data_IF_198355949514
#
_entry.id   IF_198355949514
#
_cell.length_a   1.000
_cell.length_b   1.000
_cell.length_c   1.000
_cell.angle_alpha   90.00
_cell.angle_beta   90.00
_cell.angle_gamma   90.00
#
_symmetry.space_group_name_H-M   'P 1'
#
loop_
_entity.id
_entity.type
_entity.pdbx_description
1 polymer ?
#
# COMPACT_ATOMS: atom_id res chain seq x y z
N UNK A 1 -16.51 17.14 36.49
CA UNK A 1 -16.23 17.84 35.66
C UNK A 1 -15.79 16.45 34.88
N UNK A 2 -16.38 15.74 34.39
CA UNK A 2 -15.47 14.40 33.26
C UNK A 2 -15.11 15.06 32.08
N UNK A 3 -13.78 14.76 31.87
CA UNK A 3 -12.85 14.59 30.76
C UNK A 3 -13.17 13.83 29.86
N UNK A 4 -14.07 13.87 28.48
CA UNK A 4 -14.39 12.74 27.47
C UNK A 4 -12.71 12.84 26.92
N UNK A 5 -12.02 11.36 27.58
CA UNK A 5 -11.02 10.77 26.42
C UNK A 5 -11.64 10.36 25.67
N UNK A 6 -11.76 11.22 24.82
CA UNK A 6 -11.48 10.62 23.00
C UNK A 6 -10.06 10.34 23.08
N UNK A 7 -10.22 8.84 23.01
CA UNK A 7 -9.03 8.12 22.55
C UNK A 7 -8.95 8.34 21.03
N UNK A 8 -7.57 9.03 21.18
CA UNK A 8 -7.18 9.25 19.85
C UNK A 8 -7.36 7.64 18.66
N UNK A 9 -7.68 7.38 17.29
CA UNK A 9 -7.97 6.20 16.53
C UNK A 9 -6.67 5.95 16.09
N UNK A 10 -6.35 4.72 16.91
CA UNK A 10 -5.15 4.13 17.30
C UNK A 10 -4.70 3.62 15.68
N UNK A 11 -4.00 3.38 14.59
CA UNK A 11 -3.76 2.85 13.40
C UNK A 11 -3.22 1.18 13.62
N UNK A 12 -3.83 0.43 13.24
CA UNK A 12 -3.82 -0.56 13.35
C UNK A 12 -2.51 -0.75 12.43
N UNK A 13 -1.73 -1.39 12.87
CA UNK A 13 -0.52 -2.22 12.77
C UNK A 13 -0.16 -3.01 11.10
N UNK A 14 0.39 -2.76 10.07
CA UNK A 14 1.20 -3.43 9.33
C UNK A 14 1.98 -4.71 9.80
N UNK A 15 2.26 -5.97 9.53
CA UNK A 15 2.82 -6.90 9.97
C UNK A 15 4.51 -6.34 9.66
N UNK A 16 5.62 -6.61 10.99
CA UNK A 16 6.64 -5.84 10.87
C UNK A 16 7.47 -6.83 11.57
N UNK A 17 8.66 -7.75 10.91
CA UNK A 17 9.25 -7.26 9.46
C UNK A 17 8.36 -7.19 8.64
N UNK A 18 7.95 -6.45 7.42
CA UNK A 18 7.58 -6.69 6.23
C UNK A 18 7.72 -8.16 5.05
N UNK A 19 6.11 -8.79 5.45
CA UNK A 19 6.19 -9.88 4.85
C UNK A 19 7.25 -10.18 3.14
N UNK A 20 8.03 -11.40 2.98
CA UNK A 20 8.42 -10.95 1.69
C UNK A 20 8.00 -10.51 0.36
N UNK A 21 8.69 -9.55 -0.28
CA UNK A 21 7.96 -8.70 -1.32
C UNK A 21 8.81 -9.32 -2.14
N UNK A 22 8.15 -9.13 -3.61
CA UNK A 22 8.24 -9.96 -4.86
C UNK A 22 8.92 -8.33 -5.52
N UNK A 23 9.24 -7.56 -5.32
CA UNK A 23 10.50 -6.73 -5.49
C UNK A 23 10.37 -5.30 -4.21
N UNK A 24 11.15 -4.52 -4.75
CA UNK A 24 10.63 -2.68 -4.20
C UNK A 24 12.03 -1.77 -4.87
N UNK A 25 11.85 -0.61 -4.24
CA UNK A 25 12.62 0.58 -4.94
C UNK A 25 12.37 1.34 -3.82
N UNK A 26 13.77 2.34 -3.66
CA UNK A 26 13.70 3.19 -2.70
C UNK A 26 13.29 4.49 -3.53
N UNK A 27 12.57 5.67 -2.86
CA UNK A 27 12.13 6.50 -3.25
C UNK A 27 13.23 8.03 -2.83
N UNK A 28 13.26 8.48 -4.00
CA UNK A 28 14.08 9.67 -3.47
C UNK A 28 13.65 10.67 -2.59
N UNK A 29 14.61 10.89 -1.56
CA UNK A 29 14.07 11.77 -0.18
C UNK A 29 13.20 13.24 -0.52
N UNK A 30 13.63 13.82 -1.63
CA UNK A 30 13.61 15.20 -2.46
C UNK A 30 12.13 15.21 -2.78
N UNK A 31 11.57 14.03 -3.45
CA UNK A 31 10.25 13.93 -3.84
C UNK A 31 9.42 13.81 -2.59
N UNK A 32 9.13 12.95 -1.06
CA UNK A 32 8.87 12.95 0.20
C UNK A 32 8.85 14.11 1.02
N UNK A 33 9.85 14.97 0.68
CA UNK A 33 10.46 15.71 2.02
C UNK A 33 11.47 16.42 1.35
N UNK A 34 11.42 17.33 0.89
CA UNK A 34 12.46 18.13 -0.03
C UNK A 34 12.74 19.09 1.18
N UNK A 35 12.13 19.88 2.03
CA UNK A 35 12.38 20.90 2.89
C UNK A 35 12.84 20.54 4.25
N UNK A 36 13.88 21.24 5.20
CA UNK A 36 13.97 20.62 6.41
C UNK A 36 12.96 21.45 7.43
N UNK A 37 13.10 20.09 8.11
CA UNK A 37 11.24 20.28 8.88
C UNK A 37 10.39 19.99 8.69
N UNK A 38 10.42 18.80 7.33
CA UNK A 38 9.04 18.17 6.81
C UNK A 38 8.93 17.51 8.21
N UNK A 39 7.62 16.91 8.06
CA UNK A 39 6.65 16.17 9.05
C UNK A 39 6.36 14.88 8.46
N UNK A 40 6.14 14.03 9.15
CA UNK A 40 5.35 12.39 8.71
C UNK A 40 3.88 12.34 8.10
N UNK A 41 3.50 13.99 7.91
CA UNK A 41 1.90 14.15 7.63
C UNK A 41 2.75 15.00 6.34
N UNK A 42 3.39 15.68 5.95
CA UNK A 42 4.02 16.16 5.05
C UNK A 42 4.10 15.06 3.60
N UNK A 43 5.12 13.70 4.35
CA UNK A 43 5.49 12.93 3.27
C UNK A 43 4.30 12.10 2.81
N UNK A 44 3.63 12.17 4.00
CA UNK A 44 2.42 11.24 3.64
C UNK A 44 0.96 12.04 2.61
N UNK A 45 0.84 13.21 2.77
CA UNK A 45 0.22 14.19 1.64
C UNK A 45 1.02 14.15 0.38
N UNK A 46 2.23 13.95 0.08
CA UNK A 46 3.44 13.51 -1.23
C UNK A 46 2.54 12.13 -1.53
N UNK A 47 2.95 11.17 -1.18
CA UNK A 47 2.55 9.60 -1.34
C UNK A 47 0.46 10.01 -1.88
N UNK A 48 -0.11 10.76 -0.90
CA UNK A 48 -1.25 10.22 -1.47
C UNK A 48 -2.01 11.07 -2.50
N UNK A 49 -1.36 12.32 -2.92
CA UNK A 49 -1.44 13.26 -4.16
C UNK A 49 -0.77 12.18 -5.11
N UNK A 50 0.59 11.74 -5.12
CA UNK A 50 1.22 10.35 -6.29
C UNK A 50 -0.34 9.32 -6.26
N UNK A 51 -0.54 8.67 -5.36
CA UNK A 51 -1.63 7.63 -5.48
C UNK A 51 -2.73 7.87 -6.36
N UNK A 52 -3.35 9.28 -5.76
CA UNK A 52 -4.73 9.89 -6.60
C UNK A 52 -4.13 10.36 -7.97
N UNK A 53 -2.99 11.04 -8.67
CA UNK A 53 -2.53 11.60 -9.94
C UNK A 53 -2.67 10.10 -10.54
N UNK A 54 -1.67 9.26 -10.18
CA UNK A 54 -2.03 7.68 -10.98
C UNK A 54 -3.31 7.05 -11.28
N UNK A 55 -4.45 7.63 -10.25
CA UNK A 55 -5.74 6.70 -10.57
C UNK A 55 -5.79 6.09 -9.26
N UNK A 56 -5.60 5.84 -8.28
CA UNK A 56 -6.08 4.92 -7.11
C UNK A 56 -6.39 5.84 -6.14
N UNK A 57 -7.97 5.63 -6.46
CA UNK A 57 -8.90 6.35 -5.27
C UNK A 57 -8.73 5.53 -4.27
N UNK A 58 -8.47 4.49 -3.56
CA UNK A 58 -8.56 3.87 -2.50
C UNK A 58 -7.16 3.42 -2.12
N UNK A 59 -6.93 3.58 -0.66
CA UNK A 59 -5.55 3.39 -0.06
C UNK A 59 -5.78 3.15 1.65
N UNK A 60 -5.06 3.03 2.23
CA UNK A 60 -4.83 2.11 3.56
C UNK A 60 -3.96 2.61 4.34
N UNK A 61 -3.48 3.17 5.60
CA UNK A 61 -2.58 3.37 6.14
C UNK A 61 -2.44 2.50 7.63
N UNK A 62 -1.33 2.50 7.96
CA UNK A 62 -0.96 1.69 9.07
C UNK A 62 0.08 2.08 9.60
N UNK A 63 0.64 1.13 11.09
CA UNK A 63 1.71 2.04 11.78
C UNK A 63 2.64 0.86 11.74
N UNK A 64 3.91 1.17 11.09
CA UNK A 64 5.50 0.35 11.75
C UNK A 64 6.31 1.17 12.59
N UNK A 65 7.20 0.34 12.60
CA UNK A 65 7.87 1.51 13.64
C UNK A 65 8.73 2.08 13.00
N UNK A 66 8.57 3.53 13.43
CA UNK A 66 9.37 4.75 13.60
C UNK A 66 8.77 5.22 12.07
N UNK A 67 7.54 4.88 11.96
CA UNK A 67 6.64 5.46 11.02
C UNK A 67 5.28 5.33 10.61
N UNK A 68 5.10 4.66 9.73
CA UNK A 68 3.68 4.67 8.75
C UNK A 68 3.79 3.73 7.27
N UNK A 69 2.88 3.04 7.15
CA UNK A 69 3.05 2.03 6.24
C UNK A 69 1.53 2.54 4.99
N UNK A 70 1.50 2.81 3.93
CA UNK A 70 0.81 3.55 3.32
C UNK A 70 0.54 2.56 1.43
N UNK A 71 -0.77 1.45 2.10
CA UNK A 71 -1.31 0.39 1.40
C UNK A 71 -2.01 1.47 0.15
N UNK A 72 -1.92 0.60 -1.13
CA UNK A 72 -2.49 0.89 -2.09
C UNK A 72 -3.87 0.07 -2.02
N UNK A 73 -4.74 -0.04 -2.52
CA UNK A 73 -6.05 -1.05 -3.41
C UNK A 73 -5.18 -1.93 -3.81
N UNK A 74 -5.66 -3.34 -4.01
CA UNK A 74 -4.90 -4.48 -5.16
C UNK A 74 -5.58 -3.75 -6.89
N UNK A 75 -4.79 -3.69 -7.31
CA UNK A 75 -4.66 -3.35 -9.11
C UNK A 75 -4.10 -4.55 -9.81
N UNK A 76 -5.36 -4.87 -10.93
CA UNK A 76 -5.41 -5.88 -12.00
C UNK A 76 -3.77 -4.96 -12.93
N UNK A 77 -3.12 -6.09 -13.44
CA UNK A 77 -1.88 -5.83 -14.20
C UNK A 77 -1.18 -6.97 -15.26
N UNK A 78 -0.88 -6.20 -16.20
CA UNK A 78 -0.42 -7.42 -17.43
C UNK A 78 0.64 -7.72 -16.64
N UNK A 79 1.48 -8.69 -17.43
CA UNK A 79 3.06 -9.48 -17.20
C UNK A 79 4.03 -8.31 -17.04
N UNK A 80 3.91 -7.10 -18.02
CA UNK A 80 4.80 -5.96 -18.26
C UNK A 80 4.48 -4.75 -16.95
N UNK A 81 3.92 -5.70 -15.50
CA UNK A 81 3.40 -4.53 -14.80
C UNK A 81 2.47 -3.12 -14.87
N UNK A 82 2.14 -3.08 -16.84
CA UNK A 82 1.15 -2.35 -17.06
C UNK A 82 -0.03 -2.24 -16.37
N UNK A 83 -0.95 -1.31 -15.68
CA UNK A 83 -2.31 -1.43 -15.13
C UNK A 83 -2.93 -1.75 -16.54
N UNK A 84 -4.36 -3.12 -16.51
CA UNK A 84 -5.08 -2.63 -17.10
C UNK A 84 -6.37 -1.19 -16.96
N UNK A 85 -7.20 -0.78 -17.94
CA UNK A 85 -7.65 -0.20 -18.17
C UNK A 85 -8.74 -0.45 -17.26
N UNK A 86 -9.45 1.19 -16.42
CA UNK A 86 -10.24 0.41 -15.91
C UNK A 86 -12.05 0.26 -16.70
N UNK A 87 -12.57 -0.40 -16.32
CA UNK A 87 -13.22 -0.83 -15.19
C UNK A 87 -11.88 -1.97 -14.86
N UNK A 88 -11.28 -3.05 -15.57
CA UNK A 88 -10.41 -4.10 -15.10
C UNK A 88 -9.06 -4.22 -14.26
N UNK A 89 -8.89 -2.37 -14.66
CA UNK A 89 -7.83 -2.22 -13.60
C UNK A 89 -8.11 -2.31 -11.96
N UNK A 90 -9.53 -2.53 -11.47
CA UNK A 90 -9.75 -2.80 -10.52
C UNK A 90 -11.18 -3.73 -10.45
N UNK A 91 -11.19 -4.83 -10.73
CA UNK A 91 -11.78 -5.87 -10.35
C UNK A 91 -12.02 -6.50 -9.00
N UNK A 92 -10.92 -6.21 -8.27
CA UNK A 92 -11.64 -6.73 -6.84
C UNK A 92 -11.85 -6.35 -6.23
N UNK A 93 -13.00 -5.77 -5.93
CA UNK A 93 -14.20 -5.12 -4.88
C UNK A 93 -13.59 -5.04 -4.00
N UNK A 94 -13.35 -4.14 -2.86
CA UNK A 94 -13.06 -3.56 -1.49
C UNK A 94 -14.70 -4.05 -0.83
N UNK A 95 -14.72 -4.95 -0.36
CA UNK A 95 -16.37 -4.67 0.70
C UNK A 95 -16.56 -3.63 1.30
N UNK A 96 -17.67 -2.92 1.06
CA UNK A 96 -17.98 -2.00 1.80
C UNK A 96 -17.79 -1.66 3.37
N UNK A 97 -17.54 -1.20 3.77
CA UNK A 97 -17.44 -0.71 5.22
C UNK A 97 -18.94 -0.32 5.82
N UNK A 98 -19.68 -1.25 5.88
CA UNK A 98 -21.04 -1.28 6.52
C UNK A 98 -21.83 -2.24 5.99
N UNK A 99 -22.34 -3.07 6.88
CA UNK A 99 -23.69 -3.62 6.62
C UNK A 99 -23.56 -5.01 6.21
N UNK A 100 -24.10 -6.13 6.79
CA UNK A 100 -25.04 -7.86 6.37
C UNK A 100 -23.59 -8.69 5.90
N UNK A 101 -23.02 -9.41 7.10
CA UNK A 101 -22.44 -10.61 6.92
C UNK A 101 -21.99 -11.51 6.01
N UNK A 102 -23.27 -12.17 5.72
CA UNK A 102 -23.29 -13.79 4.91
C UNK A 102 -23.43 -13.87 3.31
N UNK A 103 -24.47 -12.97 2.60
CA UNK A 103 -24.60 -13.46 1.27
C UNK A 103 -23.90 -12.56 0.28
N UNK A 104 -23.70 -11.28 0.78
CA UNK A 104 -22.54 -10.83 -0.11
C UNK A 104 -21.32 -11.08 -0.66
N UNK A 105 -21.00 -11.81 0.51
CA UNK A 105 -19.41 -12.27 0.45
C UNK A 105 -19.17 -13.19 -0.33
N UNK A 106 -20.03 -14.01 -1.17
CA UNK A 106 -20.06 -15.13 -2.38
C UNK A 106 -20.33 -15.13 -3.78
N UNK A 107 -20.86 -13.27 -3.99
CA UNK A 107 -20.98 -13.08 -4.98
C UNK A 107 -19.87 -11.96 -5.45
N UNK A 108 -19.00 -11.61 -5.46
CA UNK A 108 -17.97 -10.74 -5.17
C UNK A 108 -16.44 -11.58 -5.84
N UNK A 109 -16.26 -12.94 -5.85
CA UNK A 109 -15.23 -13.81 -5.23
C UNK A 109 -14.76 -14.49 -6.46
N UNK A 110 -14.56 -14.17 -7.28
CA UNK A 110 -13.63 -14.27 -8.65
C UNK A 110 -13.08 -12.96 -9.53
N UNK A 111 -11.50 -12.93 -8.90
CA UNK A 111 -11.13 -11.94 -9.39
C UNK A 111 -10.24 -13.14 -11.00
N UNK A 112 -10.17 -12.64 -12.13
CA UNK A 112 -10.02 -13.34 -13.17
C UNK A 112 -8.65 -14.18 -12.95
N UNK A 113 -7.83 -14.46 -13.54
CA UNK A 113 -6.84 -15.80 -13.89
C UNK A 113 -6.64 -14.23 -14.27
N UNK A 114 -4.69 -13.96 -13.66
CA UNK A 114 -4.02 -13.06 -14.26
C UNK A 114 -2.86 -12.56 -12.88
N UNK A 115 -2.60 -11.34 -13.24
CA UNK A 115 -1.67 -10.36 -12.03
C UNK A 115 -2.30 -9.64 -11.17
N UNK A 116 -1.58 -9.62 -9.89
CA UNK A 116 -2.22 -8.70 -9.00
C UNK A 116 -0.80 -7.84 -8.30
N UNK A 117 -1.32 -7.09 -8.09
CA UNK A 117 -0.20 -6.11 -7.20
C UNK A 117 -1.03 -5.21 -5.86
N UNK A 118 -0.41 -5.25 -4.40
CA UNK A 118 -0.56 -3.98 -3.48
C UNK A 118 0.91 -3.28 -4.09
N UNK A 119 0.79 -2.12 -3.43
CA UNK A 119 1.70 -1.12 -3.43
C UNK A 119 1.92 -1.11 -2.35
N UNK A 120 2.82 -1.04 -1.43
CA UNK A 120 2.94 -0.18 0.04
C UNK A 120 4.70 0.98 0.46
N UNK A 121 3.82 1.78 0.51
CA UNK A 121 5.17 2.66 0.90
C UNK A 121 5.27 3.04 2.09
N UNK A 122 6.45 2.70 2.42
CA UNK A 122 6.72 2.16 4.16
C UNK A 122 8.15 3.54 4.04
N UNK A 123 7.21 4.28 5.29
CA UNK A 123 7.97 5.65 5.77
C UNK A 123 8.42 5.21 7.07
N UNK A 124 10.02 4.93 7.52
CA UNK A 124 10.35 4.87 8.56
C UNK A 124 11.94 5.39 9.03
N UNK A 125 12.20 5.60 9.96
CA UNK A 125 13.59 5.33 10.48
C UNK A 125 14.27 4.42 10.81
N UNK A 126 13.76 3.35 10.80
CA UNK A 126 14.45 2.04 10.88
C UNK A 126 14.94 1.22 10.29
N UNK A 127 16.12 0.67 10.07
CA UNK A 127 16.10 -0.47 9.22
C UNK A 127 15.43 -1.65 9.71
N UNK A 128 15.49 -1.95 7.98
CA UNK A 128 14.53 -3.79 8.27
C UNK A 128 14.69 -4.43 6.99
N UNK A 129 14.40 -5.92 7.16
CA UNK A 129 14.86 -6.85 6.34
C UNK A 129 13.56 -7.72 6.31
N UNK A 130 12.79 -8.10 4.91
CA UNK A 130 11.87 -8.84 4.99
C UNK A 130 12.22 -9.91 5.79
N UNK A 131 10.79 -10.49 5.88
CA UNK A 131 11.07 -11.80 7.05
C UNK A 131 10.34 -12.87 5.57
N UNK A 132 10.84 -14.08 5.81
CA UNK A 132 11.23 -14.82 4.81
C UNK A 132 9.84 -15.59 4.21
N UNK A 133 8.80 -15.53 5.25
CA UNK A 133 7.26 -16.24 4.71
C UNK A 133 6.22 -14.98 4.30
N UNK A 134 5.78 -15.57 3.20
CA UNK A 134 5.43 -14.97 1.81
C UNK A 134 3.97 -14.39 2.86
N UNK A 135 3.53 -13.14 2.52
CA UNK A 135 1.85 -13.28 2.70
C UNK A 135 0.77 -13.89 1.95
N UNK A 136 -0.35 -14.05 2.31
CA UNK A 136 -1.46 -14.27 1.62
C UNK A 136 -2.06 -13.91 0.24
N UNK A 137 -3.32 -14.32 -0.22
CA UNK A 137 -4.33 -13.17 -0.85
C UNK A 137 -4.92 -12.43 0.54
N UNK A 138 -5.36 -13.02 1.34
CA UNK A 138 -6.11 -12.59 2.43
C UNK A 138 -5.46 -11.59 3.29
N UNK A 139 -4.21 -11.54 3.40
CA UNK A 139 -3.26 -10.43 3.55
C UNK A 139 -3.29 -9.12 2.62
N UNK A 140 -2.90 -9.86 1.72
CA UNK A 140 -2.83 -8.46 0.37
C UNK A 140 -4.41 -7.92 0.69
N UNK A 141 -5.47 -8.30 0.99
CA UNK A 141 -7.26 -7.66 0.90
C UNK A 141 -7.24 -6.70 2.44
N UNK A 142 -6.41 -7.55 3.01
CA UNK A 142 -6.55 -7.24 4.70
C UNK A 142 -5.66 -5.34 4.52
N UNK A 143 -4.67 -5.51 3.65
CA UNK A 143 -4.07 -4.37 3.32
C UNK A 143 -4.42 -3.42 2.25
N UNK A 144 -5.17 -3.71 1.30
CA UNK A 144 -5.88 -2.73 0.54
C UNK A 144 -7.48 -2.08 1.37
N UNK A 145 -7.80 -2.92 2.25
CA UNK A 145 -9.31 -2.22 3.01
C UNK A 145 -9.13 -2.12 4.37
N UNK A 146 -8.24 -2.83 5.42
CA UNK A 146 -8.24 -3.14 6.85
C UNK A 146 -7.56 -1.88 7.55
N UNK A 147 -7.02 -0.62 6.86
CA UNK A 147 -6.54 -0.04 7.62
C UNK A 147 -7.11 1.11 7.51
N UNK A 148 -6.50 2.89 8.45
CA UNK A 148 -7.41 3.81 8.67
C UNK A 148 -7.46 4.15 7.33
N UNK A 149 -8.19 5.38 7.01
CA UNK A 149 -8.54 6.25 6.25
C UNK A 149 -7.46 7.36 6.06
N UNK A 150 -6.75 7.81 7.57
CA UNK A 150 -5.92 9.34 7.20
C UNK A 150 -5.12 8.97 8.10
N UNK A 151 -3.63 9.22 8.08
CA UNK A 151 -2.93 9.57 8.74
C UNK A 151 -3.38 10.31 10.30
N UNK A 152 -3.27 9.87 11.80
CA UNK A 152 -3.08 10.66 13.05
C UNK A 152 -2.65 11.48 13.27
N UNK A 153 -3.34 12.28 13.68
CA UNK A 153 -2.60 14.21 13.78
C UNK A 153 -1.23 14.08 14.42
N UNK A 154 -1.19 12.92 15.56
CA UNK A 154 -0.12 12.91 16.28
C UNK A 154 1.26 12.31 15.49
N UNK A 155 1.25 11.42 14.85
CA UNK A 155 1.84 10.46 13.56
C UNK A 155 2.08 11.16 12.98
N UNK A 156 1.73 12.01 12.25
CA UNK A 156 1.26 13.34 11.50
C UNK A 156 2.65 14.72 11.93
N UNK A 157 2.13 14.64 13.03
CA UNK A 157 3.36 16.09 13.67
C UNK A 157 5.19 15.71 13.81
N UNK A 158 4.89 14.10 13.50
CA UNK A 158 6.72 14.09 13.82
C UNK A 158 7.51 14.35 13.09
N UNK A 159 8.24 14.69 12.86
CA UNK A 159 9.65 14.99 11.93
C UNK A 159 9.88 13.91 11.07
N UNK A 160 9.90 14.35 9.97
CA UNK A 160 10.30 13.53 8.49
C UNK A 160 12.03 13.74 8.98
N UNK A 161 13.12 12.92 9.67
CA UNK A 161 14.50 13.21 10.18
C UNK A 161 15.22 12.89 9.19
N UNK A 162 16.45 13.55 9.07
CA UNK A 162 17.68 12.66 8.47
C UNK A 162 18.21 11.26 8.42
N UNK A 163 17.18 10.65 9.47
CA UNK A 163 17.26 9.24 9.18
C UNK A 163 16.09 8.24 8.53
N UNK A 164 15.15 9.49 8.32
CA UNK A 164 13.88 8.34 7.95
C UNK A 164 14.30 8.30 6.15
N UNK A 165 13.77 7.20 5.82
CA UNK A 165 13.44 7.22 4.32
C UNK A 165 12.29 6.79 3.87
N UNK A 166 11.96 6.67 2.82
CA UNK A 166 10.93 5.89 2.05
C UNK A 166 11.21 5.12 0.84
N UNK A 167 10.48 3.52 0.84
CA UNK A 167 10.59 2.60 0.09
C UNK A 167 9.20 1.67 0.08
N UNK A 168 9.31 2.08 -1.77
CA UNK A 168 7.88 1.03 -1.73
C UNK A 168 8.53 -0.60 -2.19
N UNK A 169 7.43 -1.34 -1.41
CA UNK A 169 7.76 -2.51 -1.40
C UNK A 169 6.18 -3.09 -2.56
N UNK A 170 6.53 -3.95 -3.72
CA UNK A 170 5.72 -4.69 -4.24
C UNK A 170 5.26 -5.99 -3.89
N UNK A 171 4.16 -6.21 -3.62
CA UNK A 171 3.49 -7.06 -3.96
C UNK A 171 2.90 -7.77 -4.77
N UNK A 172 3.20 -8.58 -5.63
CA UNK A 172 2.62 -9.51 -6.88
C UNK A 172 1.81 -10.39 -6.97
N UNK A 173 1.17 -10.50 -7.33
CA UNK A 173 0.42 -12.16 -7.00
C UNK A 173 -0.53 -12.41 -8.59
N UNK A 174 -0.18 -13.89 -8.47
CA UNK A 174 -0.42 -14.36 -9.85
C UNK A 174 -1.97 -15.50 -9.05
N UNK A 175 -2.83 -15.08 -9.46
CA UNK A 175 -4.18 -15.94 -9.62
C UNK A 175 -4.57 -16.94 -11.27
N UNK A 176 -3.67 -17.99 -11.00
CA UNK A 176 -4.05 -19.06 -12.01
C UNK A 176 -5.56 -19.77 -12.12
N UNK A 177 -6.05 -20.13 -13.07
CA UNK A 177 -7.35 -20.92 -13.59
C UNK A 177 -7.54 -22.24 -12.22
N UNK A 178 -6.34 -22.88 -12.66
CA UNK A 178 -5.76 -24.28 -11.97
C UNK A 178 -5.93 -23.90 -10.43
N UNK A 179 -5.80 -22.92 -9.35
CA UNK A 179 -5.72 -22.41 -7.87
C UNK A 179 -6.76 -21.97 -7.18
N UNK A 180 -6.55 -22.58 -6.45
CA UNK A 180 -8.12 -21.78 -5.54
C UNK A 180 -7.63 -20.15 -5.39
N UNK A 181 -6.69 -19.63 -4.50
CA UNK A 181 -6.21 -18.69 -3.81
C UNK A 181 -4.42 -18.29 -4.81
N UNK A 182 -4.65 -17.17 -5.36
CA UNK A 182 -3.54 -15.89 -5.71
C UNK A 182 -2.20 -16.60 -5.01
N UNK A 183 -1.16 -16.63 -5.32
CA UNK A 183 0.00 -16.83 -5.05
C UNK A 183 1.16 -15.87 -5.40
N UNK A 184 1.81 -15.49 -4.65
CA UNK A 184 2.51 -14.40 -4.24
C UNK A 184 4.12 -14.51 -5.02
N UNK A 185 4.14 -13.56 -6.36
CA UNK A 185 5.72 -13.83 -7.31
C UNK A 185 6.24 -13.52 -6.74
N UNK A 186 7.40 -14.46 -6.68
CA UNK A 186 9.10 -13.86 -5.98
C UNK A 186 10.26 -15.08 -6.86
N UNK A 187 11.29 -13.95 -7.74
CA UNK A 187 10.69 -12.72 -7.29
C UNK A 187 9.71 -12.36 -8.36
N UNK A 188 9.39 -10.83 -8.72
CA UNK A 188 8.66 -9.98 -9.60
C UNK A 188 9.46 -10.34 -10.93
N UNK A 189 9.18 -10.31 -12.06
CA UNK A 189 9.57 -10.42 -13.31
C UNK A 189 10.09 -9.36 -13.53
N UNK A 190 9.23 -8.35 -12.93
CA UNK A 190 9.38 -6.76 -13.31
C UNK A 190 10.51 -5.71 -11.67
N UNK A 191 11.60 -5.18 -12.07
CA UNK A 191 11.79 -4.37 -11.03
C UNK A 191 10.63 -3.68 -10.53
N UNK A 192 10.97 -3.34 -8.98
CA UNK A 192 10.17 -2.34 -8.45
C UNK A 192 9.95 -1.26 -9.08
N UNK A 193 10.69 -0.05 -9.38
CA UNK A 193 10.95 1.17 -10.05
C UNK A 193 9.97 0.51 -11.48
N UNK A 194 10.05 -0.23 -12.27
CA UNK A 194 9.04 -0.68 -13.16
C UNK A 194 7.82 -0.73 -13.09
N UNK A 195 7.35 -1.60 -11.75
CA UNK A 195 5.81 -1.37 -11.27
C UNK A 195 5.68 0.45 -11.06
N UNK A 196 6.58 1.01 -10.37
CA UNK A 196 5.94 2.32 -10.09
C UNK A 196 5.82 3.20 -11.44
N UNK A 197 6.83 2.91 -12.20
CA UNK A 197 6.93 3.84 -13.88
C UNK A 197 5.20 3.50 -14.45
N UNK A 198 5.26 1.91 -14.24
CA UNK A 198 3.73 1.65 -15.00
C UNK A 198 2.78 1.60 -14.19
N UNK A 199 2.27 1.72 -12.91
CA UNK A 199 1.59 2.29 -12.22
C UNK A 199 1.62 4.14 -12.42
N UNK A 200 2.57 5.27 -12.98
CA UNK A 200 2.51 6.12 -13.06
C UNK A 200 2.86 7.12 -11.89
N UNK A 201 3.00 6.59 -10.79
CA UNK A 201 3.35 6.62 -9.59
C UNK A 201 4.68 7.18 -9.25
N UNK A 202 5.66 6.06 -10.22
CA UNK A 202 7.00 7.45 -10.23
C UNK A 202 7.21 8.37 -10.80
N UNK A 203 6.66 8.96 -11.74
CA UNK A 203 6.35 10.63 -12.18
C UNK A 203 5.62 11.23 -11.70
N UNK A 204 4.74 10.68 -11.57
CA UNK A 204 3.39 11.55 -9.95
C UNK A 204 4.47 12.26 -8.77
N UNK A 205 5.24 10.99 -8.28
CA UNK A 205 6.18 11.69 -7.32
C UNK A 205 7.62 12.65 -7.84
N UNK A 206 7.63 12.68 -8.80
CA UNK A 206 8.76 13.42 -9.45
C UNK A 206 8.48 14.96 -9.43
N UNK A 207 7.18 14.32 -9.95
CA UNK A 207 6.37 15.97 -11.13
C UNK A 207 5.94 17.15 -9.61
N UNK A 208 6.13 16.70 -8.22
CA UNK A 208 5.75 17.78 -7.36
C UNK A 208 6.24 18.59 -6.70
#
# INVERSE_FOLDING_TARGET
MSGDGRSAPTLPSFPWPPPRYSAFSSIEREWVAPAAGATLGFAAARLERAFDAAGYGERSYYRIPGGFALASRIEHIRADASPFAPPDRWTVATPPMREGLIDIIRALFNAPPGYYRVIVFAVTDRDFAAREEPPTEADARRWASGGALRLPAELGALPYSAQHYTTALIYEFERRADQPEASLRLPSDSQGRTHLERAGLWQALAAQ
#
